data_IF_421137838648
#
_entry.id   IF_421137838648
#
_cell.length_a   1.000
_cell.length_b   1.000
_cell.length_c   1.000
_cell.angle_alpha   90.00
_cell.angle_beta   90.00
_cell.angle_gamma   90.00
#
_symmetry.space_group_name_H-M   'P 1'
#
loop_
_entity.id
_entity.type
_entity.pdbx_description
1 polymer ?
#
# COMPACT_ATOMS: atom_id res chain seq x y z
N UNK A 1 -4.60 -7.88 -4.48
CA UNK A 1 -3.53 -7.64 -4.38
C UNK A 1 -2.70 -9.22 -4.97
N UNK A 2 -1.49 -9.54 -5.10
CA UNK A 2 -0.88 -10.94 -5.60
C UNK A 2 0.45 -11.31 -5.21
N UNK A 3 0.79 -11.58 -4.16
CA UNK A 3 2.41 -11.80 -3.80
C UNK A 3 2.61 -13.01 -5.02
N UNK A 4 3.74 -12.63 -5.59
CA UNK A 4 3.69 -13.45 -6.86
C UNK A 4 4.85 -14.90 -6.88
N UNK A 5 5.45 -14.62 -5.97
CA UNK A 5 6.89 -15.44 -5.42
C UNK A 5 6.59 -16.51 -4.76
N UNK A 6 4.97 -16.53 -4.48
CA UNK A 6 4.78 -17.58 -3.10
C UNK A 6 4.44 -19.04 -4.44
N UNK A 7 4.43 -19.01 -5.10
CA UNK A 7 3.61 -20.28 -6.14
C UNK A 7 3.83 -20.24 -7.11
N UNK A 8 4.25 -21.81 -7.84
CA UNK A 8 4.54 -22.31 -9.02
C UNK A 8 3.94 -20.61 -9.96
N UNK A 9 4.70 -20.62 -11.25
CA UNK A 9 4.13 -19.87 -12.40
C UNK A 9 2.66 -21.08 -12.55
N UNK A 10 2.79 -21.93 -12.86
CA UNK A 10 0.95 -22.44 -13.49
C UNK A 10 0.20 -22.40 -12.40
N UNK A 11 0.59 -22.23 -11.08
CA UNK A 11 -0.64 -21.73 -9.72
C UNK A 11 -0.94 -20.81 -9.43
N UNK A 12 -0.24 -19.34 -9.98
CA UNK A 12 -0.10 -17.65 -10.68
C UNK A 12 -1.18 -18.00 -11.91
N UNK A 13 -1.29 -18.55 -12.77
CA UNK A 13 -2.02 -18.42 -14.08
C UNK A 13 -3.39 -19.38 -13.90
N UNK A 14 -3.25 -20.87 -12.68
CA UNK A 14 -4.58 -20.92 -12.18
C UNK A 14 -5.39 -19.77 -10.88
N UNK A 15 -4.78 -19.18 -10.43
CA UNK A 15 -5.11 -18.16 -9.46
C UNK A 15 -5.69 -16.91 -10.21
N UNK A 16 -5.33 -16.50 -11.37
CA UNK A 16 -5.69 -15.42 -12.98
C UNK A 16 -6.78 -16.18 -13.10
N UNK A 17 -6.74 -17.20 -13.49
CA UNK A 17 -7.69 -17.63 -14.01
C UNK A 17 -9.11 -17.75 -13.40
N UNK A 18 -8.89 -18.33 -12.37
CA UNK A 18 -10.26 -17.94 -10.80
C UNK A 18 -10.36 -16.65 -10.42
N UNK A 19 -9.46 -15.92 -10.53
CA UNK A 19 -9.94 -14.29 -10.15
C UNK A 19 -10.69 -13.64 -11.33
N UNK A 20 -10.09 -13.69 -12.77
CA UNK A 20 -10.99 -13.25 -14.03
C UNK A 20 -12.39 -13.76 -14.28
N UNK A 21 -12.38 -15.64 -14.00
CA UNK A 21 -14.04 -16.18 -14.59
C UNK A 21 -13.98 -16.39 -13.58
N UNK A 22 -14.11 -16.71 -12.49
CA UNK A 22 -14.67 -17.08 -11.33
C UNK A 22 -15.44 -15.67 -10.98
N UNK A 23 -14.31 -14.94 -10.74
CA UNK A 23 -14.95 -14.25 -9.27
C UNK A 23 -14.96 -12.08 -10.46
N UNK A 24 -14.89 -12.25 -11.37
CA UNK A 24 -14.85 -11.50 -12.36
C UNK A 24 -13.87 -9.89 -12.22
N UNK A 25 -12.76 -10.08 -11.80
CA UNK A 25 -11.61 -9.25 -11.68
C UNK A 25 -10.69 -9.17 -12.71
N UNK A 26 -10.38 -8.41 -13.53
CA UNK A 26 -9.66 -7.72 -14.35
C UNK A 26 -8.15 -7.01 -14.20
N UNK A 27 -8.11 -6.55 -12.90
CA UNK A 27 -7.67 -5.73 -12.62
C UNK A 27 -6.68 -5.88 -10.79
N UNK A 28 -5.26 -5.94 -11.40
CA UNK A 28 -4.59 -6.54 -10.25
C UNK A 28 -3.35 -5.79 -9.87
N UNK A 29 -3.16 -5.42 -8.51
CA UNK A 29 -1.68 -5.21 -8.09
C UNK A 29 -0.04 -6.56 -7.24
N UNK A 30 0.47 -6.31 -8.50
CA UNK A 30 1.33 -7.62 -8.20
C UNK A 30 2.55 -6.86 -7.41
N UNK A 31 2.83 -7.90 -6.31
CA UNK A 31 3.91 -7.60 -5.97
C UNK A 31 4.94 -8.89 -5.73
N UNK A 32 5.92 -8.44 -6.08
CA UNK A 32 7.23 -9.45 -5.77
C UNK A 32 7.58 -9.63 -4.29
N UNK A 33 8.69 -10.40 -4.61
CA UNK A 33 10.19 -10.42 -3.41
C UNK A 33 10.31 -9.34 -2.62
N UNK A 34 10.53 -9.51 -1.47
CA UNK A 34 10.58 -8.31 -0.33
C UNK A 34 12.39 -8.75 0.07
N UNK A 35 12.76 -9.39 -0.25
CA UNK A 35 14.37 -9.74 -0.22
C UNK A 35 15.14 -10.60 -1.41
N UNK A 36 15.88 -9.99 -1.90
CA UNK A 36 16.90 -11.11 -2.80
C UNK A 36 17.56 -12.04 -2.68
N UNK A 37 17.44 -12.18 -0.68
CA UNK A 37 18.41 -13.08 -0.50
C UNK A 37 18.14 -14.16 0.03
N UNK A 38 16.29 -14.30 -0.41
CA UNK A 38 15.89 -15.74 -0.20
C UNK A 38 15.55 -16.13 -1.63
N UNK A 39 15.64 -17.47 -1.89
CA UNK A 39 15.31 -18.00 -2.78
C UNK A 39 13.67 -18.37 -3.29
N UNK A 40 12.98 -18.16 -3.63
CA UNK A 40 11.64 -18.22 -3.69
C UNK A 40 10.87 -19.00 -4.67
N UNK A 41 9.44 -19.93 -4.48
CA UNK A 41 9.19 -20.92 -5.64
C UNK A 41 8.70 -20.59 -6.78
N UNK A 42 8.30 -19.15 -6.59
CA UNK A 42 7.28 -18.57 -7.21
C UNK A 42 8.22 -17.74 -8.77
N UNK A 43 7.25 -16.98 -9.69
CA UNK A 43 8.13 -16.46 -10.15
C UNK A 43 8.40 -14.97 -10.23
N UNK A 44 9.01 -14.61 -10.94
CA UNK A 44 9.65 -12.86 -10.80
C UNK A 44 8.45 -12.13 -11.03
N UNK A 45 8.41 -10.61 -10.95
CA UNK A 45 7.71 -10.05 -10.98
C UNK A 45 7.57 -9.45 -12.09
N UNK A 46 8.97 -9.77 -12.61
CA UNK A 46 9.19 -9.52 -14.17
C UNK A 46 7.99 -10.80 -15.18
N UNK A 47 8.29 -11.82 -14.76
CA UNK A 47 7.67 -12.52 -15.24
C UNK A 47 6.69 -13.16 -15.37
N UNK A 48 6.47 -12.74 -14.19
CA UNK A 48 4.55 -12.58 -14.45
C UNK A 48 3.58 -11.43 -14.47
N UNK A 49 4.27 -10.29 -14.83
CA UNK A 49 3.92 -9.22 -15.46
C UNK A 49 3.79 -9.21 -16.96
N UNK A 50 5.20 -10.28 -17.67
CA UNK A 50 5.20 -10.85 -19.17
C UNK A 50 4.22 -11.58 -19.79
N UNK A 51 3.73 -12.57 -18.46
CA UNK A 51 2.46 -13.29 -18.36
C UNK A 51 1.53 -13.22 -18.35
N UNK A 52 1.14 -11.89 -17.96
CA UNK A 52 0.01 -11.16 -17.61
C UNK A 52 -0.17 -10.36 -19.17
N UNK A 53 0.51 -9.42 -19.41
CA UNK A 53 0.48 -8.95 -21.10
C UNK A 53 0.02 -9.95 -22.14
N UNK A 54 0.79 -11.34 -21.85
CA UNK A 54 0.78 -11.97 -23.11
C UNK A 54 -0.69 -12.74 -22.97
N UNK A 55 -1.26 -12.92 -21.70
CA UNK A 55 -2.59 -13.78 -21.71
C UNK A 55 -3.62 -12.40 -22.32
N UNK A 56 -3.35 -10.77 -22.13
CA UNK A 56 -4.07 -10.02 -22.46
C UNK A 56 -5.77 -9.78 -21.94
N UNK A 57 -5.70 -10.80 -20.79
CA UNK A 57 -7.37 -10.53 -20.37
C UNK A 57 -7.23 -9.87 -18.96
N UNK A 58 -6.45 -9.44 -18.20
CA UNK A 58 -6.32 -8.99 -16.98
C UNK A 58 -4.87 -7.38 -17.59
N UNK A 59 -5.59 -6.10 -16.07
CA UNK A 59 -4.24 -5.20 -16.33
C UNK A 59 -3.86 -5.55 -15.20
N UNK A 60 -2.54 -4.99 -15.30
CA UNK A 60 -1.77 -4.99 -13.50
C UNK A 60 -1.18 -3.42 -13.22
N UNK A 61 -0.98 -3.42 -12.08
CA UNK A 61 -0.14 -2.81 -11.43
C UNK A 61 1.37 -3.09 -10.24
N UNK A 62 1.51 -1.90 -9.97
CA UNK A 62 2.45 -2.72 -9.06
C UNK A 62 3.16 -1.62 -7.78
N UNK A 63 3.49 -2.11 -7.04
CA UNK A 63 4.37 -1.50 -5.45
C UNK A 63 5.09 -0.78 -5.45
N UNK A 64 5.10 1.08 -5.26
CA UNK A 64 5.82 1.65 -5.39
C UNK A 64 6.42 2.02 -4.27
N UNK A 65 7.61 2.62 -3.79
CA UNK A 65 8.44 2.25 -2.16
C UNK A 65 9.14 4.51 -1.74
N UNK A 66 8.08 5.27 -1.74
CA UNK A 66 8.84 6.90 -2.17
C UNK A 66 10.27 6.59 -1.02
N UNK A 67 10.31 6.29 0.09
CA UNK A 67 11.40 5.98 1.15
C UNK A 67 12.66 5.27 0.37
N UNK A 68 12.45 4.43 -0.34
CA UNK A 68 13.77 3.68 -0.92
C UNK A 68 14.06 4.69 -1.99
N UNK A 69 13.39 5.63 -2.62
CA UNK A 69 13.95 6.54 -3.48
C UNK A 69 15.29 7.09 -2.93
N UNK A 70 14.90 8.07 -1.44
CA UNK A 70 15.68 8.64 -1.26
C UNK A 70 17.28 8.14 -0.37
N UNK A 71 16.70 6.78 0.03
CA UNK A 71 17.96 5.81 0.40
C UNK A 71 18.59 5.18 -0.63
N UNK A 72 18.12 5.05 -1.89
CA UNK A 72 19.18 4.17 -2.98
C UNK A 72 18.96 5.17 -3.83
N UNK A 73 18.27 6.22 -4.30
CA UNK A 73 18.05 6.98 -5.30
C UNK A 73 17.34 6.45 -6.88
N UNK A 74 17.23 5.25 -6.51
CA UNK A 74 16.71 4.67 -7.90
C UNK A 74 14.82 4.11 -8.05
N UNK A 75 14.60 4.38 -7.23
CA UNK A 75 12.98 4.13 -7.27
C UNK A 75 12.15 4.36 -8.45
N UNK A 76 12.43 5.77 -8.91
CA UNK A 76 12.28 5.99 -10.24
C UNK A 76 12.50 4.74 -11.60
N UNK A 77 13.92 4.31 -11.24
CA UNK A 77 14.03 3.66 -12.67
C UNK A 77 13.53 2.12 -12.31
N UNK A 78 12.91 2.16 -11.17
CA UNK A 78 12.29 0.64 -10.76
C UNK A 78 11.17 0.63 -11.58
N UNK A 79 10.46 1.83 -11.21
CA UNK A 79 9.29 2.42 -11.63
C UNK A 79 8.88 2.14 -13.56
N UNK A 80 10.17 2.82 -13.77
CA UNK A 80 10.45 2.64 -15.17
C UNK A 80 10.51 1.43 -15.45
N UNK A 81 11.06 0.61 -15.15
CA UNK A 81 11.36 -0.78 -15.58
C UNK A 81 9.97 -1.91 -15.56
N UNK A 82 9.83 -1.43 -14.22
CA UNK A 82 7.77 -1.89 -14.17
C UNK A 82 6.74 -1.89 -15.40
N UNK A 83 7.19 -0.46 -15.65
CA UNK A 83 6.39 -0.11 -16.72
C UNK A 83 6.55 -0.75 -18.08
N UNK A 84 8.14 -0.85 -18.70
CA UNK A 84 8.48 -1.76 -19.60
C UNK A 84 8.13 -3.16 -19.83
N UNK A 85 7.82 -4.01 -18.67
CA UNK A 85 7.00 -4.83 -18.30
C UNK A 85 5.58 -5.14 -18.56
N UNK A 86 4.97 -3.69 -18.42
CA UNK A 86 3.17 -4.05 -18.52
C UNK A 86 2.52 -3.34 -17.37
N UNK A 87 3.74 -2.91 -16.49
CA UNK A 87 2.27 -2.01 -15.29
C UNK A 87 1.83 -0.69 -16.07
N UNK A 88 0.68 -0.84 -15.58
CA UNK A 88 -0.25 0.80 -15.79
C UNK A 88 -0.26 1.27 -14.61
N UNK A 89 -0.04 1.10 -13.38
CA UNK A 89 -0.37 1.94 -12.36
C UNK A 89 0.80 1.40 -11.46
N UNK A 90 0.73 2.35 -10.34
CA UNK A 90 1.61 2.33 -8.91
C UNK A 90 0.81 2.69 -7.55
N UNK A 91 0.67 1.54 -6.91
CA UNK A 91 0.61 1.98 -5.22
C UNK A 91 1.27 2.18 -4.58
N UNK A 92 1.62 3.45 -3.81
CA UNK A 92 2.34 3.36 -2.83
C UNK A 92 2.48 2.15 -1.86
N UNK A 93 3.16 2.34 -0.90
CA UNK A 93 3.19 1.67 0.47
C UNK A 93 3.04 3.14 1.21
N UNK A 94 2.02 2.72 2.73
CA UNK A 94 1.51 3.93 3.34
C UNK A 94 2.64 5.23 3.52
N UNK A 95 1.90 6.35 3.64
CA UNK A 95 2.50 7.51 3.53
C UNK A 95 2.65 8.51 4.38
N UNK A 96 3.61 8.70 5.59
CA UNK A 96 3.64 9.17 6.57
C UNK A 96 5.05 10.90 6.42
N UNK A 97 5.23 10.54 4.94
CA UNK A 97 5.90 12.37 4.72
C UNK A 97 5.71 12.27 3.58
N UNK A 98 5.87 14.15 3.21
CA UNK A 98 5.66 14.33 1.99
C UNK A 98 7.09 14.54 1.05
N UNK A 99 7.94 14.19 1.85
CA UNK A 99 9.47 14.63 1.05
C UNK A 99 9.98 13.49 0.34
N UNK A 100 9.82 12.45 0.76
CA UNK A 100 10.39 11.07 -0.02
C UNK A 100 9.17 10.50 -1.13
N UNK A 101 7.96 11.23 -1.26
CA UNK A 101 7.08 11.07 -2.50
C UNK A 101 7.16 12.06 -3.69
N UNK A 102 7.24 13.19 -2.55
CA UNK A 102 7.70 14.77 -3.84
C UNK A 102 9.11 14.32 -4.57
N UNK A 103 9.75 13.65 -4.14
CA UNK A 103 11.08 13.46 -4.69
C UNK A 103 10.86 12.14 -5.98
N UNK A 104 10.46 11.54 -5.43
CA UNK A 104 10.55 10.18 -6.42
C UNK A 104 9.42 10.72 -7.46
N UNK A 105 8.29 11.35 -7.22
CA UNK A 105 7.34 11.67 -8.14
C UNK A 105 8.08 12.38 -9.52
N UNK A 106 8.57 13.68 -8.61
CA UNK A 106 9.75 14.34 -9.59
C UNK A 106 10.68 13.59 -10.35
N UNK A 107 11.03 13.02 -9.58
CA UNK A 107 12.23 12.11 -10.91
C UNK A 107 11.30 11.46 -11.55
N UNK A 108 10.87 10.60 -11.26
CA UNK A 108 9.99 9.65 -12.05
C UNK A 108 9.34 10.34 -13.24
N UNK A 109 8.64 11.87 -12.99
CA UNK A 109 8.47 12.41 -13.88
C UNK A 109 9.48 12.90 -14.89
N UNK A 110 10.43 13.57 -14.38
CA UNK A 110 11.85 13.52 -15.13
C UNK A 110 12.66 12.83 -16.51
N UNK A 111 12.24 11.27 -15.51
CA UNK A 111 12.50 10.09 -16.11
C UNK A 111 12.11 9.92 -17.24
N UNK A 112 10.65 10.26 -17.27
CA UNK A 112 9.76 10.04 -18.46
C UNK A 112 9.73 10.60 -19.24
N UNK A 113 9.74 12.34 -19.37
CA UNK A 113 9.97 12.98 -20.02
C UNK A 113 11.71 12.76 -21.05
N UNK A 114 12.42 12.75 -20.04
CA UNK A 114 14.10 12.25 -20.68
C UNK A 114 13.81 10.83 -21.79
N UNK A 115 13.04 10.27 -21.62
CA UNK A 115 12.93 8.75 -22.04
C UNK A 115 11.70 9.35 -23.25
N UNK A 116 10.70 9.98 -23.57
CA UNK A 116 9.93 10.24 -24.12
C UNK A 116 8.71 9.35 -23.73
N UNK A 117 8.14 8.55 -22.26
CA UNK A 117 7.24 8.13 -22.03
C UNK A 117 6.27 8.84 -20.98
N UNK A 118 4.87 8.59 -21.29
CA UNK A 118 3.94 8.86 -20.31
C UNK A 118 4.38 8.59 -19.26
N UNK A 119 4.16 8.91 -18.16
CA UNK A 119 4.33 8.42 -16.78
C UNK A 119 2.98 7.56 -16.59
N UNK A 120 3.14 6.92 -15.92
CA UNK A 120 1.66 5.74 -15.23
C UNK A 120 1.33 6.27 -14.03
N UNK A 121 0.33 6.12 -13.93
CA UNK A 121 -0.62 6.93 -13.15
C UNK A 121 -0.06 6.15 -11.12
N UNK A 122 -0.29 7.17 -10.32
CA UNK A 122 0.39 6.69 -8.98
C UNK A 122 -0.50 6.59 -8.19
N UNK A 123 -1.02 5.50 -7.42
CA UNK A 123 -1.77 6.30 -6.09
C UNK A 123 -1.18 5.91 -4.96
N UNK A 124 -1.51 7.31 -4.16
CA UNK A 124 -1.08 7.41 -2.88
C UNK A 124 -1.58 6.20 -1.94
N UNK A 125 -1.25 5.42 -0.88
CA UNK A 125 -1.88 5.32 -0.02
C UNK A 125 -1.88 5.80 1.56
N UNK A 126 -3.16 6.63 2.35
CA UNK A 126 -3.00 6.64 3.74
C UNK A 126 -3.47 5.84 4.32
N UNK A 127 -3.22 5.67 5.57
CA UNK A 127 -4.18 4.95 6.32
C UNK A 127 -4.12 5.44 8.10
N UNK A 128 -5.68 5.71 8.47
CA UNK A 128 -5.46 6.84 9.79
C UNK A 128 -4.90 6.30 11.39
N UNK A 129 -4.92 6.72 12.01
CA UNK A 129 -3.93 6.22 12.85
C UNK A 129 -4.33 6.95 14.25
N UNK A 130 -4.46 6.29 15.18
CA UNK A 130 -4.71 7.05 16.11
C UNK A 130 -4.56 6.46 18.08
N UNK A 131 -4.00 5.08 17.78
CA UNK A 131 -3.96 4.31 19.09
C UNK A 131 -2.39 3.83 18.65
N UNK A 132 -1.64 3.89 19.74
CA UNK A 132 -0.28 3.14 19.58
C UNK A 132 0.14 1.84 19.16
N UNK A 133 -1.17 1.05 19.30
CA UNK A 133 -1.20 -0.42 18.94
C UNK A 133 -1.29 -0.12 17.39
N UNK A 134 -2.31 0.34 16.61
CA UNK A 134 -1.81 0.57 15.26
C UNK A 134 -0.76 1.58 15.15
N UNK A 135 -0.32 2.42 15.43
CA UNK A 135 1.15 2.88 14.99
C UNK A 135 2.42 1.79 15.12
N UNK A 136 2.02 1.06 16.34
CA UNK A 136 3.14 -0.07 16.23
C UNK A 136 2.92 -1.01 14.87
N UNK A 137 1.73 -1.50 14.61
CA UNK A 137 1.51 -2.36 13.57
C UNK A 137 1.98 -1.54 12.07
N UNK A 138 0.96 -0.46 11.91
CA UNK A 138 2.08 0.26 11.07
C UNK A 138 3.01 0.55 10.62
N UNK A 139 4.15 0.56 11.74
CA UNK A 139 5.64 0.23 11.75
C UNK A 139 6.57 -1.20 11.16
N UNK A 140 5.58 -1.82 11.64
CA UNK A 140 6.05 -3.38 11.68
C UNK A 140 5.40 -3.55 10.49
N UNK A 141 4.45 -3.15 9.41
CA UNK A 141 4.53 -3.62 8.14
C UNK A 141 4.99 -2.04 6.94
N UNK A 142 6.41 -1.71 7.59
CA UNK A 142 7.77 -1.09 7.47
C UNK A 142 7.12 0.28 6.51
N UNK A 143 6.11 0.64 6.84
CA UNK A 143 5.56 1.88 6.48
C UNK A 143 6.41 3.20 7.87
N UNK A 144 7.71 4.02 7.21
CA UNK A 144 7.74 5.04 8.01
C UNK A 144 6.84 5.73 8.61
N UNK A 145 7.33 5.84 9.62
CA UNK A 145 6.34 7.10 10.34
C UNK A 145 7.45 8.45 10.95
N UNK A 146 7.41 9.69 10.88
CA UNK A 146 8.59 10.31 11.37
C UNK A 146 8.56 10.50 12.94
N UNK A 147 9.44 10.59 13.80
CA UNK A 147 8.98 10.29 15.52
C UNK A 147 7.90 11.65 15.78
N UNK A 148 8.10 12.54 14.86
CA UNK A 148 7.34 14.32 15.28
C UNK A 148 6.47 13.75 14.93
N UNK A 149 5.63 13.35 14.02
CA UNK A 149 4.33 13.04 13.45
C UNK A 149 3.92 12.39 14.49
N UNK A 150 4.47 10.86 14.76
CA UNK A 150 3.96 9.77 15.74
C UNK A 150 3.28 10.56 17.24
N UNK A 151 4.73 11.71 17.54
CA UNK A 151 4.42 12.30 18.82
C UNK A 151 2.89 13.36 18.42
N UNK A 152 2.77 14.08 17.47
CA UNK A 152 1.62 14.81 17.52
C UNK A 152 0.18 14.10 17.37
N UNK A 153 0.45 12.81 16.51
CA UNK A 153 -0.70 12.33 16.34
C UNK A 153 -1.32 11.48 18.31
N UNK A 154 -0.11 10.86 18.99
CA UNK A 154 -0.85 10.06 19.98
C UNK A 154 -0.88 11.04 21.14
N UNK A 155 -0.35 11.96 21.12
CA UNK A 155 -1.11 13.16 22.42
C UNK A 155 -1.45 13.64 22.08
N UNK A 156 -2.31 14.15 20.76
CA UNK A 156 -3.66 15.08 20.61
C UNK A 156 -4.72 14.50 21.23
N UNK A 157 -5.86 15.65 21.77
CA UNK A 157 -6.69 15.54 22.56
C UNK A 157 -7.97 14.13 21.80
N UNK A 158 -7.81 14.10 20.57
CA UNK A 158 -8.42 13.22 19.65
C UNK A 158 -7.24 12.58 18.14
N UNK A 159 -6.67 11.90 18.36
CA UNK A 159 -5.43 11.12 17.88
C UNK A 159 -6.04 10.79 16.46
N UNK A 160 -7.04 9.73 15.71
CA UNK A 160 -7.44 9.60 14.98
C UNK A 160 -7.65 10.57 14.04
N UNK A 161 -8.56 11.76 14.64
CA UNK A 161 -8.56 13.02 13.67
C UNK A 161 -7.23 13.87 13.50
N UNK A 162 -6.28 13.93 14.39
CA UNK A 162 -4.91 14.60 14.02
C UNK A 162 -4.27 13.52 12.99
N UNK A 163 -4.38 12.54 13.22
CA UNK A 163 -4.14 11.48 11.92
C UNK A 163 -4.57 11.83 10.92
N UNK A 164 -5.96 12.13 10.38
CA UNK A 164 -6.18 12.64 9.62
C UNK A 164 -6.11 13.99 8.90
N UNK A 165 -5.96 15.05 9.34
CA UNK A 165 -5.33 16.46 9.20
C UNK A 165 -3.94 16.39 8.60
N UNK A 166 -2.93 15.53 9.44
CA UNK A 166 -1.65 15.41 8.97
C UNK A 166 -1.60 14.51 7.78
N UNK A 167 -2.26 13.54 7.53
CA UNK A 167 -2.48 13.25 6.24
C UNK A 167 -2.58 14.30 4.92
N UNK A 168 -4.14 14.76 5.38
CA UNK A 168 -4.32 15.91 4.55
C UNK A 168 -3.23 17.20 4.17
N UNK A 169 -2.54 16.97 5.16
CA UNK A 169 -1.66 17.87 5.01
C UNK A 169 -0.44 17.59 3.87
N UNK A 170 -0.21 16.27 4.14
CA UNK A 170 1.08 15.83 3.30
C UNK A 170 0.43 16.08 1.95
N UNK A 171 -0.98 15.49 1.71
CA UNK A 171 -1.35 15.25 0.26
C UNK A 171 -1.40 17.00 -0.65
N UNK A 172 -1.57 17.71 0.52
CA UNK A 172 -1.74 19.33 -0.16
C UNK A 172 -0.20 19.71 -0.44
N UNK A 173 0.70 18.93 0.62
CA UNK A 173 2.44 19.51 0.46
C UNK A 173 2.59 18.68 -1.23
N UNK A 174 2.08 17.90 -1.28
CA UNK A 174 2.80 16.60 -2.49
C UNK A 174 1.65 17.35 -3.56
N UNK A 175 0.54 17.90 -3.66
CA UNK A 175 0.11 18.39 -4.85
C UNK A 175 0.74 19.71 -5.04
N UNK A 176 1.43 20.40 -4.12
CA UNK A 176 1.65 21.79 -4.55
C UNK A 176 3.18 21.22 -5.07
N UNK A 177 3.93 20.57 -4.77
CA UNK A 177 5.32 19.89 -5.52
C UNK A 177 5.77 19.46 -5.95
N UNK A 178 4.21 18.78 -7.12
CA UNK A 178 4.61 17.60 -8.12
C UNK A 178 3.62 18.40 -9.05
N UNK A 179 3.17 19.45 -9.38
CA UNK A 179 2.10 19.56 -10.29
C UNK A 179 2.53 20.23 -11.66
N UNK A 180 3.68 20.25 -11.43
CA UNK A 180 4.75 19.84 -12.73
C UNK A 180 5.16 18.50 -13.42
N UNK A 181 4.97 17.46 -12.49
CA UNK A 181 5.86 16.66 -12.70
C UNK A 181 5.18 15.55 -13.86
N UNK A 182 4.07 15.87 -14.58
CA UNK A 182 3.53 15.22 -15.18
C UNK A 182 2.84 13.82 -14.45
N UNK A 183 3.16 13.67 -13.67
CA UNK A 183 2.43 11.93 -13.08
C UNK A 183 1.27 12.02 -12.45
N UNK A 184 0.33 11.60 -13.46
CA UNK A 184 -1.29 11.31 -12.79
C UNK A 184 -1.43 10.83 -11.30
N UNK A 185 -2.21 11.22 -10.41
CA UNK A 185 -2.39 10.92 -8.89
C UNK A 185 -3.64 10.20 -8.86
N UNK A 186 -3.70 9.50 -7.75
CA UNK A 186 -4.94 8.81 -7.44
C UNK A 186 -4.70 8.56 -6.04
N UNK A 187 -5.88 8.66 -4.66
CA UNK A 187 -5.86 8.22 -3.36
C UNK A 187 -6.44 6.78 -3.45
N UNK A 188 -5.62 6.11 -2.12
CA UNK A 188 -5.99 4.94 -1.50
C UNK A 188 -6.08 5.15 -0.32
N UNK A 189 -6.93 4.83 0.23
CA UNK A 189 -7.03 4.62 2.19
C UNK A 189 -7.77 3.24 2.21
N UNK A 190 -6.11 3.07 3.26
CA UNK A 190 -6.49 1.76 4.03
C UNK A 190 -7.05 1.80 5.36
N UNK A 191 -7.67 0.77 5.59
CA UNK A 191 -8.40 0.42 7.20
C UNK A 191 -7.10 -0.13 7.99
N UNK A 192 -6.90 -0.09 8.63
CA UNK A 192 -5.74 -1.02 9.29
C UNK A 192 -6.08 -1.49 10.89
N UNK A 193 -7.31 -1.37 11.12
CA UNK A 193 -7.62 -1.18 12.10
C UNK A 193 -8.78 -1.71 12.26
N UNK A 194 -9.73 -3.05 13.72
CA UNK A 194 -10.36 -3.48 13.89
C UNK A 194 -11.22 -2.36 14.70
N UNK A 195 -10.47 -1.01 15.33
CA UNK A 195 -11.69 -0.75 16.53
C UNK A 195 -12.14 0.80 15.37
N UNK A 196 -13.54 0.64 15.34
CA UNK A 196 -14.88 1.00 15.13
C UNK A 196 -14.24 2.93 14.94
N UNK A 197 -13.62 3.35 15.72
CA UNK A 197 -12.90 5.33 15.24
C UNK A 197 -12.28 5.29 14.09
N UNK A 198 -11.15 4.36 14.21
CA UNK A 198 -10.39 4.09 13.20
C UNK A 198 -10.94 3.87 11.47
N UNK A 199 -11.91 3.11 11.62
CA UNK A 199 -12.75 2.25 10.63
C UNK A 199 -13.43 3.96 9.72
N UNK A 200 -13.80 4.37 10.96
CA UNK A 200 -14.48 5.53 10.88
C UNK A 200 -13.87 6.98 9.92
N UNK A 201 -13.19 6.50 10.90
CA UNK A 201 -12.01 7.70 10.45
C UNK A 201 -11.48 7.76 8.77
N UNK A 202 -10.83 6.24 8.62
CA UNK A 202 -10.92 5.79 7.26
C UNK A 202 -12.04 6.25 6.26
N UNK A 203 -13.23 6.42 6.57
CA UNK A 203 -14.12 7.12 5.33
C UNK A 203 -14.16 8.36 5.25
N UNK A 204 -14.15 8.60 6.45
CA UNK A 204 -14.18 10.19 6.49
C UNK A 204 -12.75 11.13 6.07
N UNK A 205 -11.35 10.48 6.14
CA UNK A 205 -10.46 10.41 5.57
C UNK A 205 -10.00 10.64 4.13
N UNK A 206 -10.87 8.98 3.55
CA UNK A 206 -11.37 9.17 1.66
C UNK A 206 -11.49 10.20 1.79
N UNK A 207 -13.19 10.56 1.92
CA UNK A 207 -13.81 11.98 1.78
C UNK A 207 -13.48 13.46 1.70
N UNK A 208 -12.46 13.54 2.69
CA UNK A 208 -11.28 15.19 2.61
C UNK A 208 -10.60 14.80 1.71
N UNK A 209 -9.62 13.49 1.84
CA UNK A 209 -8.49 13.49 0.36
C UNK A 209 -9.35 13.69 -0.38
N UNK A 210 -10.50 13.00 -1.28
CA UNK A 210 -10.99 13.41 -2.55
C UNK A 210 -11.24 14.93 -2.68
N UNK A 211 -12.10 15.41 -1.85
CA UNK A 211 -12.11 16.67 -2.28
C UNK A 211 -10.73 17.61 -2.14
N UNK A 212 -9.85 17.44 -1.54
CA UNK A 212 -8.19 18.03 -1.65
C UNK A 212 -7.99 17.76 -3.18
N UNK A 213 -8.08 16.46 -3.76
CA UNK A 213 -7.22 16.07 -4.62
C UNK A 213 -8.10 16.37 -5.99
N UNK A 214 -9.54 16.94 -5.60
CA UNK A 214 -9.82 17.69 -6.76
C UNK A 214 -9.86 18.81 -6.63
N UNK A 215 -9.87 19.70 -5.95
CA UNK A 215 -9.74 20.47 -6.26
C UNK A 215 -8.76 21.21 -6.48
N UNK A 216 -7.29 20.49 -6.46
CA UNK A 216 -6.27 21.24 -6.53
C UNK A 216 -6.17 21.23 -8.34
N UNK A 217 -6.92 20.44 -9.22
CA UNK A 217 -7.13 20.30 -10.47
C UNK A 217 -7.52 21.42 -10.96
N UNK A 218 -8.41 22.18 -10.33
CA UNK A 218 -8.78 23.76 -10.45
C UNK A 218 -10.38 23.76 -11.72
N UNK A 219 -10.77 22.54 -11.81
CA UNK A 219 -11.46 21.82 -12.38
C UNK A 219 -12.99 21.61 -11.59
N UNK A 220 -14.36 22.35 -11.89
CA UNK A 220 -15.73 21.91 -11.10
C UNK A 220 -15.60 20.44 -11.18
N UNK A 221 -15.81 20.08 -10.24
CA UNK A 221 -16.33 18.61 -9.93
C UNK A 221 -17.22 18.09 -8.97
N UNK A 222 -18.25 17.02 -9.41
CA UNK A 222 -19.41 16.87 -8.55
C UNK A 222 -19.83 15.25 -8.56
N UNK A 223 -20.04 14.79 -7.08
CA UNK A 223 -20.31 13.47 -6.78
C UNK A 223 -21.47 12.98 -7.80
N UNK A 224 -21.86 12.31 -8.31
CA UNK A 224 -23.14 11.73 -8.77
C UNK A 224 -23.19 10.02 -7.94
N UNK A 225 -24.27 10.12 -7.40
CA UNK A 225 -24.30 8.96 -6.47
C UNK A 225 -25.47 7.68 -7.56
N UNK A 226 -25.18 6.43 -8.22
CA UNK A 226 -25.99 5.73 -8.41
C UNK A 226 -26.61 4.47 -8.16
N UNK A 227 -27.72 4.84 -8.05
CA UNK A 227 -28.38 3.26 -7.04
C UNK A 227 -27.85 2.32 -7.65
N UNK A 228 -27.14 1.15 -7.26
CA UNK A 228 -26.97 0.02 -7.52
C UNK A 228 -28.14 -0.75 -7.31
N UNK A 229 -28.90 -1.36 -8.05
CA UNK A 229 -30.45 -1.89 -7.96
C UNK A 229 -29.89 -3.56 -8.01
N UNK A 230 -28.71 -3.97 -8.24
CA UNK A 230 -28.36 -5.19 -7.35
C UNK A 230 -27.17 -4.97 -6.59
N UNK A 231 -27.13 -5.25 -5.52
CA UNK A 231 -25.81 -5.60 -4.38
C UNK A 231 -24.71 -6.38 -5.83
N UNK A 232 -23.59 -5.65 -5.63
CA UNK A 232 -22.49 -6.14 -6.50
C UNK A 232 -22.85 -7.89 -6.05
N UNK A 233 -22.80 -8.81 -6.77
CA UNK A 233 -23.21 -10.34 -5.75
C UNK A 233 -21.94 -10.34 -4.99
N UNK A 234 -21.76 -10.47 -3.84
CA UNK A 234 -21.13 -10.71 -2.72
C UNK A 234 -20.72 -11.90 -3.40
N UNK A 235 -19.61 -12.05 -4.54
CA UNK A 235 -19.06 -13.51 -4.47
C UNK A 235 -19.02 -14.10 -3.17
N UNK A 236 -19.72 -15.56 -2.98
CA UNK A 236 -19.12 -16.23 -2.12
C UNK A 236 -18.33 -16.03 -1.59
N UNK A 237 -17.45 -15.59 -0.73
CA UNK A 237 -16.14 -15.69 -0.63
C UNK A 237 -16.15 -15.64 1.02
N UNK A 238 -15.46 -16.83 0.93
CA UNK A 238 -14.29 -17.49 1.87
C UNK A 238 -14.86 -16.98 3.39
N UNK A 239 -15.85 -17.64 3.98
CA UNK A 239 -15.73 -17.93 5.88
C UNK A 239 -15.18 -16.68 5.96
N UNK A 240 -16.14 -15.95 7.06
CA UNK A 240 -15.68 -14.69 7.48
C UNK A 240 -14.82 -14.74 8.86
N UNK A 241 -14.50 -15.85 9.36
CA UNK A 241 -13.99 -16.63 10.28
C UNK A 241 -12.38 -16.18 9.65
N UNK A 242 -12.41 -17.21 8.62
CA UNK A 242 -10.43 -16.66 8.29
C UNK A 242 -10.41 -15.20 7.98
N UNK A 243 -10.39 -14.08 8.00
CA UNK A 243 -10.25 -12.54 7.41
C UNK A 243 -10.25 -12.16 8.45
N UNK A 244 -10.66 -12.51 9.77
CA UNK A 244 -10.77 -12.03 10.42
C UNK A 244 -9.05 -13.00 11.44
N UNK A 245 -9.66 -14.25 11.33
CA UNK A 245 -8.69 -14.50 11.85
C UNK A 245 -6.98 -14.55 11.54
N UNK A 246 -7.05 -14.16 10.09
CA UNK A 246 -5.75 -13.66 9.47
C UNK A 246 -5.63 -12.37 10.40
N UNK A 247 -6.21 -11.15 10.08
CA UNK A 247 -5.80 -10.43 10.66
C UNK A 247 -5.22 -9.94 12.22
N UNK A 248 -6.41 -11.10 13.17
CA UNK A 248 -5.84 -11.32 14.48
C UNK A 248 -4.41 -12.33 14.65
N UNK A 249 -4.45 -13.21 13.95
CA UNK A 249 -2.86 -14.18 13.93
C UNK A 249 -1.92 -12.80 13.59
N UNK A 250 -2.06 -12.31 12.63
CA UNK A 250 -0.77 -11.15 12.04
C UNK A 250 -0.68 -10.29 13.18
N UNK A 251 -2.15 -9.82 14.18
CA UNK A 251 -1.82 -9.15 15.56
C UNK A 251 -1.11 -9.83 16.43
N UNK A 252 -1.76 -10.81 16.42
CA UNK A 252 -0.54 -11.88 17.42
C UNK A 252 0.76 -11.94 17.37
N UNK A 253 1.02 -12.27 16.16
CA UNK A 253 2.53 -12.58 15.17
C UNK A 253 3.49 -11.28 15.80
N UNK A 254 2.66 -10.17 15.66
CA UNK A 254 3.37 -9.16 16.08
C UNK A 254 4.10 -8.91 17.83
N UNK A 255 2.91 -9.48 18.47
CA UNK A 255 3.18 -9.41 20.27
C UNK A 255 4.16 -10.46 20.33
N UNK A 256 3.80 -12.01 19.87
CA UNK A 256 4.71 -12.67 19.94
C UNK A 256 6.22 -12.51 19.98
N UNK A 257 6.32 -11.35 18.32
CA UNK A 257 7.58 -10.67 18.23
C UNK A 257 8.66 -9.97 18.66
N UNK A 258 7.16 -9.05 19.46
CA UNK A 258 7.63 -7.69 20.30
C UNK A 258 8.01 -8.57 21.98
N UNK A 259 7.53 -9.95 22.30
CA UNK A 259 8.25 -10.41 23.79
C UNK A 259 9.12 -11.05 23.40
N UNK A 260 9.86 -11.33 22.10
CA UNK A 260 10.94 -12.21 21.83
C UNK A 260 11.65 -10.79 21.49
N UNK A 261 11.68 -10.25 21.12
CA UNK A 261 12.74 -8.80 20.93
C UNK A 261 13.27 -7.97 22.63
N UNK A 262 11.94 -8.00 23.34
CA UNK A 262 12.18 -7.56 24.91
C UNK A 262 12.65 -8.32 25.67
N UNK A 263 12.68 -9.94 25.37
CA UNK A 263 13.68 -10.91 26.01
C UNK A 263 15.06 -11.04 25.20
N UNK A 264 15.22 -10.86 24.70
CA UNK A 264 16.61 -11.02 23.85
C UNK A 264 17.39 -9.48 23.92
N UNK A 265 16.51 -8.47 24.47
CA UNK A 265 17.47 -6.99 24.98
C UNK A 265 17.66 -7.21 26.91
N UNK A 266 17.10 -8.41 27.07
CA UNK A 266 17.30 -8.52 28.92
C UNK A 266 18.55 -9.48 28.61
N UNK A 267 19.05 -10.28 27.41
CA UNK A 267 20.03 -11.75 27.54
C UNK A 267 20.88 -10.87 27.46
N UNK A 268 21.41 -9.64 26.66
CA UNK A 268 22.33 -9.48 26.48
C UNK A 268 23.52 -8.46 26.42
N UNK A 269 24.79 -8.49 27.58
CA UNK A 269 26.40 -7.92 27.51
C UNK A 269 26.59 -8.34 25.92
N UNK A 270 26.91 -7.16 25.59
CA UNK A 270 28.01 -7.03 24.71
C UNK A 270 28.60 -8.25 23.28
N UNK A 271 28.04 -7.70 22.53
CA UNK A 271 28.92 -7.63 21.37
C UNK A 271 27.52 -7.29 19.70
N UNK A 272 28.59 -6.44 19.34
CA UNK A 272 28.22 -6.02 17.61
C UNK A 272 26.83 -6.45 16.54
N UNK A 273 26.41 -4.83 16.46
CA UNK A 273 25.07 -4.99 15.64
C UNK A 273 25.17 -5.90 14.74
N UNK A 274 24.00 -6.00 14.31
CA UNK A 274 23.46 -6.71 13.29
C UNK A 274 22.43 -5.88 12.46
N UNK A 275 22.49 -5.57 10.81
CA UNK A 275 21.43 -4.94 10.22
C UNK A 275 20.06 -5.63 10.38
N UNK A 276 19.41 -5.37 10.97
CA UNK A 276 18.15 -5.87 11.26
C UNK A 276 16.97 -5.16 10.51
N UNK A 277 17.10 -4.57 9.34
CA UNK A 277 16.04 -3.46 8.41
C UNK A 277 15.57 -4.31 7.47
N UNK A 278 15.80 -5.87 7.09
CA UNK A 278 15.27 -6.43 6.08
C UNK A 278 14.23 -7.35 5.92
N UNK A 279 14.05 -8.12 7.73
CA UNK A 279 12.87 -8.96 7.38
C UNK A 279 11.79 -8.61 7.49
N UNK A 280 11.78 -7.19 8.45
CA UNK A 280 10.41 -7.11 8.60
C UNK A 280 9.41 -6.35 7.41
N UNK A 281 10.03 -6.13 6.40
CA UNK A 281 9.62 -5.89 5.12
C UNK A 281 9.04 -7.34 4.19
N UNK A 282 9.27 -8.59 4.87
CA UNK A 282 8.59 -9.56 3.57
C UNK A 282 7.51 -9.44 4.65
N UNK A 283 7.15 -9.49 5.64
CA UNK A 283 5.72 -10.00 6.80
C UNK A 283 5.25 -8.85 6.04
N UNK A 284 5.14 -7.61 5.89
CA UNK A 284 4.81 -6.62 5.50
C UNK A 284 4.30 -6.35 4.60
N UNK A 285 4.69 -6.53 3.39
CA UNK A 285 3.77 -7.17 1.77
C UNK A 285 3.25 -7.81 1.74
N UNK A 286 3.31 -9.13 2.11
CA UNK A 286 2.33 -9.96 2.55
C UNK A 286 0.80 -9.58 3.10
N UNK A 287 1.20 -9.37 4.26
CA UNK A 287 0.13 -8.38 5.42
C UNK A 287 -0.09 -7.20 4.70
N UNK A 288 0.21 -6.52 3.82
CA UNK A 288 -0.77 -5.45 3.07
C UNK A 288 -1.42 -6.12 1.90
N UNK A 289 -1.09 -7.13 1.60
CA UNK A 289 -1.58 -8.06 0.47
C UNK A 289 -2.69 -8.67 1.42
N UNK A 290 -2.80 -8.89 2.82
CA UNK A 290 -3.90 -9.84 3.38
C UNK A 290 -4.72 -8.33 3.87
N UNK A 291 -4.41 -7.36 4.02
CA UNK A 291 -5.17 -6.50 4.56
C UNK A 291 -5.87 -5.59 3.60
N UNK A 292 -5.77 -5.49 2.15
CA UNK A 292 -6.14 -4.82 0.87
C UNK A 292 -7.08 -6.32 0.97
N UNK A 293 -6.96 -7.26 1.16
CA UNK A 293 -8.23 -7.91 1.20
C UNK A 293 -9.46 -7.95 2.07
N UNK A 294 -8.71 -7.64 3.13
CA UNK A 294 -10.18 -7.26 4.25
C UNK A 294 -10.76 -5.59 3.95
N UNK A 295 -9.92 -4.68 3.28
CA UNK A 295 -10.79 -3.26 2.76
C UNK A 295 -11.96 -3.12 2.26
N UNK A 296 -12.07 -4.32 1.52
CA UNK A 296 -13.45 -4.52 0.85
C UNK A 296 -15.01 -4.53 1.10
N UNK A 297 -14.88 -4.83 2.84
CA UNK A 297 -16.05 -4.79 3.81
C UNK A 297 -16.93 -4.12 4.02
N UNK A 298 -17.81 -3.05 3.41
CA UNK A 298 -18.55 -1.93 3.62
C UNK A 298 -19.72 -2.58 4.14
N UNK A 299 -20.49 -2.09 5.34
CA UNK A 299 -21.85 -2.79 5.48
C UNK A 299 -23.10 -2.11 5.21
N UNK A 300 -24.30 -2.73 5.28
CA UNK A 300 -25.67 -2.47 5.60
C UNK A 300 -26.20 -3.47 6.95
N UNK A 301 -26.38 -3.01 7.75
CA UNK A 301 -27.51 -3.11 8.71
C UNK A 301 -27.75 -4.95 8.77
#
# INVERSE_FOLDING_TARGET
>A
YKCVVENSMEEFDQWLDSSIHKYGHTAFNFVGAASSSVQYAGPTLQSAGLRSVERGDCKFGCVTIPERHTKKGNEDENMIRKSEFGAEWFITQGIFAAGPLVTMLNSYGDKCKQRGMVPKKVVLTFAPCGRAKTMTFIKWLGMHVPEEVQQRILTAENPVKESMDVLCEILKEVLLHTGGSGVPLGINVESLSIFKEEIDGAHELFQKLQAILLNSTGSPWSVRWFYVSRPLRRAESIDETHAADALVKALAQVEAHKHAEEAAKQSTTVARCPSSCSTSCVLAATALVALSFVAGRYSTK
#
